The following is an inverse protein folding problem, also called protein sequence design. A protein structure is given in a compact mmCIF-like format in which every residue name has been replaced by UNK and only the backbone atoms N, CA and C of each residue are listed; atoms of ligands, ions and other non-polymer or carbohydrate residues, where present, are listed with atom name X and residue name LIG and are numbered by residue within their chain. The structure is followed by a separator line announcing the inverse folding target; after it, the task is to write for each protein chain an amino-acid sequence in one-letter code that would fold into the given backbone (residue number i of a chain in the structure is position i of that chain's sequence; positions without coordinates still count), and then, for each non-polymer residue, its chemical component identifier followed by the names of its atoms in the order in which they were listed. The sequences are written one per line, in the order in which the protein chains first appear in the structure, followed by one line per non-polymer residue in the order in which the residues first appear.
data_IF_901404320156
#
_entry.id   IF_901404320156
#
_cell.length_a   1.000
_cell.length_b   1.000
_cell.length_c   1.000
_cell.angle_alpha   90.00
_cell.angle_beta   90.00
_cell.angle_gamma   90.00
#
_symmetry.space_group_name_H-M   'P 1'
#
loop_
_entity.id
_entity.type
_entity.pdbx_description
1 polymer ?
#
# COMPACT_ATOMS: atom_id res chain seq x y z
N UNK A 1 -34.08 -15.39 -35.59
CA UNK A 1 -33.69 -16.79 -35.17
C UNK A 1 -32.68 -17.18 -36.34
N UNK A 2 -31.87 -17.91 -35.26
CA UNK A 2 -30.54 -18.87 -36.06
C UNK A 2 -29.42 -18.13 -35.13
N UNK A 3 -28.17 -19.34 -34.92
CA UNK A 3 -27.36 -18.76 -34.28
C UNK A 3 -26.07 -19.60 -35.07
N UNK A 4 -24.40 -18.53 -35.23
CA UNK A 4 -23.86 -19.66 -35.42
C UNK A 4 -22.44 -18.89 -35.04
N UNK A 5 -21.56 -19.88 -34.24
CA UNK A 5 -20.26 -19.70 -33.44
C UNK A 5 -18.84 -19.61 -34.01
N UNK A 6 -17.95 -19.53 -33.36
CA UNK A 6 -16.74 -19.37 -33.75
C UNK A 6 -15.59 -17.78 -33.61
N UNK A 7 -14.43 -18.26 -33.18
CA UNK A 7 -14.24 -17.52 -32.00
C UNK A 7 -12.94 -16.89 -32.05
N UNK A 8 -12.97 -15.89 -31.21
CA UNK A 8 -11.66 -14.91 -29.85
C UNK A 8 -10.70 -14.55 -30.98
N UNK A 9 -10.60 -12.81 -30.73
CA UNK A 9 -9.13 -12.54 -30.33
C UNK A 9 -9.02 -11.32 -31.22
N UNK A 10 -9.95 -10.27 -31.68
CA UNK A 10 -9.63 -8.72 -31.90
C UNK A 10 -9.80 -8.15 -30.76
N UNK A 11 -8.85 -7.60 -29.86
CA UNK A 11 -8.91 -6.22 -28.95
C UNK A 11 -8.69 -5.31 -30.22
N UNK A 12 -9.65 -4.47 -30.37
CA UNK A 12 -8.92 -2.96 -30.60
C UNK A 12 -8.87 -2.72 -29.72
N UNK A 13 -7.47 -2.39 -29.44
CA UNK A 13 -6.65 -0.64 -29.36
C UNK A 13 -6.87 0.34 -30.05
N UNK A 14 -8.15 1.24 -29.59
CA UNK A 14 -8.14 2.65 -29.56
C UNK A 14 -7.07 3.54 -29.70
N UNK A 15 -5.79 3.88 -30.05
CA UNK A 15 -4.92 4.61 -29.78
C UNK A 15 -4.94 5.85 -30.31
N UNK A 16 -5.52 6.86 -29.43
CA UNK A 16 -5.86 8.25 -30.28
C UNK A 16 -4.51 8.80 -30.01
N UNK A 17 -3.30 8.83 -30.77
CA UNK A 17 -2.34 9.56 -30.87
C UNK A 17 -2.12 10.70 -32.06
N UNK A 18 -1.91 12.06 -31.95
CA UNK A 18 -2.19 12.34 -32.93
C UNK A 18 -1.11 12.29 -33.99
N UNK A 19 -1.29 12.42 -35.05
CA UNK A 19 -0.46 12.54 -36.36
C UNK A 19 0.91 11.66 -36.48
N UNK A 20 1.38 11.17 -36.91
CA UNK A 20 1.88 10.19 -38.43
C UNK A 20 1.48 9.37 -39.10
N UNK A 21 1.18 9.09 -40.46
CA UNK A 21 0.67 8.18 -41.24
C UNK A 21 2.38 7.47 -41.45
N UNK A 22 2.55 6.25 -41.25
CA UNK A 22 3.45 5.87 -41.65
C UNK A 22 2.93 4.33 -41.88
N UNK A 23 2.45 3.85 -43.60
CA UNK A 23 2.21 2.39 -43.71
C UNK A 23 3.61 1.23 -44.17
N UNK A 24 2.93 0.47 -42.99
CA UNK A 24 3.73 -1.08 -43.29
C UNK A 24 2.77 -2.30 -43.66
N UNK A 25 2.48 -2.34 -44.98
CA UNK A 25 2.24 -3.85 -45.46
C UNK A 25 3.21 -5.09 -45.18
N UNK A 26 2.01 -5.44 -44.92
CA UNK A 26 2.19 -7.34 -44.51
C UNK A 26 1.95 -8.03 -45.68
N UNK A 27 3.22 -8.93 -46.96
CA UNK A 27 3.11 -9.77 -47.32
C UNK A 27 2.75 -11.28 -46.71
N UNK A 28 2.04 -12.23 -46.81
CA UNK A 28 1.87 -13.20 -46.38
C UNK A 28 2.27 -14.59 -47.21
N UNK A 29 3.14 -15.25 -46.84
CA UNK A 29 2.50 -16.62 -47.83
C UNK A 29 3.10 -18.08 -47.19
N UNK A 30 2.18 -18.98 -47.58
CA UNK A 30 2.02 -20.31 -46.57
C UNK A 30 3.21 -21.12 -47.19
N UNK A 31 3.19 -22.18 -45.82
CA UNK A 31 2.70 -23.17 -45.69
C UNK A 31 3.18 -24.54 -44.96
N UNK A 32 2.06 -24.92 -44.31
CA UNK A 32 2.52 -26.51 -44.04
C UNK A 32 3.32 -26.74 -42.62
N UNK A 33 2.84 -27.65 -41.72
CA UNK A 33 3.12 -28.32 -40.87
C UNK A 33 4.13 -28.10 -39.52
N UNK A 34 3.30 -28.08 -38.34
CA UNK A 34 4.14 -29.00 -37.29
C UNK A 34 5.09 -27.98 -36.69
N UNK A 35 4.51 -27.12 -35.63
CA UNK A 35 5.58 -26.45 -33.93
C UNK A 35 5.77 -25.03 -34.73
N UNK A 36 5.38 -24.16 -34.37
CA UNK A 36 6.00 -22.59 -34.28
C UNK A 36 6.54 -22.71 -32.93
N UNK A 37 7.25 -23.00 -32.57
CA UNK A 37 8.35 -22.24 -31.88
C UNK A 37 8.78 -21.16 -32.52
N UNK A 38 8.51 -20.16 -31.51
CA UNK A 38 9.19 -18.66 -31.83
C UNK A 38 10.66 -18.64 -30.76
N UNK A 39 11.27 -18.65 -31.22
CA UNK A 39 12.71 -18.77 -30.46
C UNK A 39 13.00 -17.30 -31.50
N UNK A 40 13.48 -16.12 -30.26
CA UNK A 40 14.17 -14.92 -31.00
C UNK A 40 15.67 -15.49 -30.67
N UNK A 41 15.80 -15.67 -31.63
CA UNK A 41 17.42 -15.70 -31.72
C UNK A 41 18.14 -14.58 -32.58
N UNK A 42 18.67 -13.68 -31.52
CA UNK A 42 19.48 -12.42 -31.85
C UNK A 42 20.77 -12.41 -31.55
N UNK A 43 21.54 -13.17 -31.85
CA UNK A 43 23.34 -13.43 -31.27
C UNK A 43 23.69 -12.24 -30.93
N UNK A 44 24.00 -11.55 -29.48
CA UNK A 44 24.83 -11.12 -29.35
C UNK A 44 24.34 -9.70 -28.16
N UNK A 45 24.70 -9.96 -27.32
CA UNK A 45 25.22 -9.45 -26.24
C UNK A 45 25.26 -10.12 -24.43
N UNK A 46 26.88 -10.43 -24.94
CA UNK A 46 27.74 -11.23 -23.70
C UNK A 46 27.36 -10.10 -22.66
N UNK A 47 27.30 -10.28 -21.55
CA UNK A 47 27.62 -9.69 -20.34
C UNK A 47 29.20 -9.46 -19.99
N UNK A 48 29.59 -8.29 -19.87
CA UNK A 48 30.76 -7.51 -19.24
C UNK A 48 30.40 -6.46 -18.40
N UNK A 49 31.10 -7.10 -17.24
CA UNK A 49 30.83 -5.92 -15.84
C UNK A 49 31.59 -4.32 -15.71
N UNK A 50 30.90 -3.39 -14.86
CA UNK A 50 31.48 -2.65 -14.17
C UNK A 50 32.09 -1.30 -15.18
N UNK A 51 31.04 -0.29 -15.30
CA UNK A 51 31.46 0.96 -14.81
C UNK A 51 30.56 1.88 -14.40
N UNK A 52 30.68 2.74 -12.86
CA UNK A 52 30.04 3.22 -12.25
C UNK A 52 29.96 4.70 -13.34
N UNK A 53 28.64 5.00 -13.49
CA UNK A 53 27.92 6.25 -13.90
C UNK A 53 26.73 6.88 -13.26
N UNK A 54 26.81 7.31 -12.38
CA UNK A 54 25.04 7.87 -11.46
C UNK A 54 24.84 8.52 -12.98
N UNK A 55 23.70 8.48 -12.92
CA UNK A 55 22.55 9.43 -13.60
C UNK A 55 22.13 10.25 -12.54
N UNK A 56 22.57 11.02 -12.09
CA UNK A 56 21.16 12.26 -11.85
C UNK A 56 20.78 12.61 -12.31
N UNK A 57 18.91 12.28 -12.70
CA UNK A 57 17.77 12.84 -12.53
C UNK A 57 16.93 12.00 -12.19
N UNK A 58 15.94 12.63 -10.93
CA UNK A 58 15.10 12.20 -10.75
C UNK A 58 13.49 12.22 -11.81
N UNK A 59 13.86 10.80 -12.66
CA UNK A 59 12.72 10.07 -12.92
C UNK A 59 12.42 8.97 -12.18
N UNK A 60 11.26 9.17 -11.43
CA UNK A 60 10.18 7.88 -10.94
C UNK A 60 10.36 6.55 -12.25
N UNK A 61 11.31 5.19 -11.95
CA UNK A 61 10.50 4.94 -12.81
C UNK A 61 9.15 3.47 -12.60
N UNK A 62 8.44 3.80 -13.15
CA UNK A 62 6.69 2.73 -13.01
C UNK A 62 7.84 1.07 -13.53
N UNK A 63 7.96 0.51 -12.74
CA UNK A 63 8.34 -1.20 -13.02
C UNK A 63 7.00 -2.04 -13.19
N UNK A 64 6.95 -2.69 -14.28
CA UNK A 64 5.55 -3.60 -14.44
C UNK A 64 5.79 -4.41 -13.02
N UNK A 65 5.19 -5.16 -12.26
CA UNK A 65 5.07 -6.44 -11.10
C UNK A 65 4.56 -7.45 -11.53
N UNK A 66 4.95 -8.47 -11.02
CA UNK A 66 4.61 -9.72 -11.02
C UNK A 66 3.01 -9.64 -10.50
N UNK A 67 2.27 -10.82 -11.32
CA UNK A 67 0.79 -11.24 -10.80
C UNK A 67 0.79 -11.30 -8.97
N UNK A 68 1.93 -11.63 -8.86
CA UNK A 68 2.24 -12.37 -7.34
C UNK A 68 2.22 -11.13 -6.29
N UNK A 69 2.79 -9.93 -6.78
CA UNK A 69 2.66 -8.82 -5.86
C UNK A 69 1.99 -7.96 -6.27
N UNK A 70 0.68 -7.95 -7.22
CA UNK A 70 -0.37 -7.29 -7.40
C UNK A 70 -1.58 -7.81 -6.20
N UNK A 71 -1.28 -9.15 -6.03
CA UNK A 71 -2.59 -9.97 -5.39
C UNK A 71 -2.06 -9.72 -3.69
N UNK A 72 -0.87 -9.89 -3.65
CA UNK A 72 -0.34 -8.76 -1.84
C UNK A 72 -0.84 -7.66 -1.64
N UNK A 73 -0.43 -6.95 -2.61
CA UNK A 73 -0.60 -5.39 -2.71
C UNK A 73 -2.42 -4.96 -2.32
N UNK A 74 -2.98 -5.64 -3.36
CA UNK A 74 -4.59 -5.94 -3.14
C UNK A 74 -5.35 -6.64 -1.93
N UNK A 75 -4.56 -8.14 -1.40
CA UNK A 75 -4.53 -8.29 -0.23
C UNK A 75 -4.63 -7.44 0.77
N UNK A 76 -3.51 -6.94 1.24
CA UNK A 76 -2.86 -5.69 2.13
C UNK A 76 -3.87 -4.65 1.91
N UNK A 77 -4.19 -4.12 0.79
CA UNK A 77 -5.11 -3.10 0.67
C UNK A 77 -6.78 -3.38 0.96
N UNK A 78 -7.66 -4.77 0.77
CA UNK A 78 -8.51 -4.98 1.55
C UNK A 78 -8.68 -4.85 2.59
N UNK A 79 -7.56 -5.65 3.70
CA UNK A 79 -7.28 -5.91 4.68
C UNK A 79 -7.59 -4.56 5.55
N UNK A 80 -6.74 -3.63 5.02
CA UNK A 80 -6.47 -2.40 6.03
C UNK A 80 -7.94 -1.62 5.77
N UNK A 81 -8.20 -0.93 4.56
CA UNK A 81 -9.54 -0.85 4.30
C UNK A 81 -10.62 -1.18 5.76
N UNK A 82 -10.53 -2.45 5.82
CA UNK A 82 -11.64 -2.65 6.75
C UNK A 82 -11.06 -2.49 7.70
N UNK A 83 -10.00 -2.36 8.37
CA UNK A 83 -9.25 -2.40 9.74
C UNK A 83 -9.68 -1.73 9.98
N UNK A 84 -9.34 0.02 9.02
CA UNK A 84 -10.18 1.21 9.29
C UNK A 84 -11.83 1.29 9.40
N UNK A 85 -12.54 0.47 8.93
CA UNK A 85 -13.86 0.67 8.76
C UNK A 85 -13.98 0.38 9.93
N UNK A 86 -13.50 -1.13 9.96
CA UNK A 86 -14.42 -1.32 11.57
C UNK A 86 -13.33 -0.33 12.83
N UNK A 87 -12.46 0.21 12.90
CA UNK A 87 -12.30 1.22 13.89
C UNK A 87 -13.42 2.36 13.92
N UNK A 88 -13.66 2.73 12.76
CA UNK A 88 -14.81 3.84 12.83
C UNK A 88 -15.96 3.07 13.06
N UNK A 89 -16.63 1.75 12.94
CA UNK A 89 -17.97 1.56 13.12
C UNK A 89 -18.05 0.69 14.56
N UNK A 90 -17.42 0.42 15.05
CA UNK A 90 -16.96 0.03 16.73
C UNK A 90 -16.42 0.78 18.02
N UNK A 91 -16.42 1.80 17.05
CA UNK A 91 -16.01 3.40 17.90
C UNK A 91 -17.33 3.52 19.16
N UNK A 92 -16.99 3.79 20.14
CA UNK A 92 -17.76 3.98 21.24
C UNK A 92 -18.57 5.05 21.08
N UNK A 93 -17.27 6.07 20.27
CA UNK A 93 -18.07 7.35 20.02
C UNK A 93 -18.68 7.42 18.51
N UNK A 94 -19.42 8.81 18.22
CA UNK A 94 -20.47 8.93 17.00
C UNK A 94 -18.70 9.08 16.09
N UNK A 95 -18.41 9.13 15.07
CA UNK A 95 -16.98 9.61 14.10
C UNK A 95 -18.12 10.41 12.92
N UNK A 96 -18.08 11.08 12.54
CA UNK A 96 -18.77 12.33 11.28
C UNK A 96 -17.57 12.02 10.41
N UNK A 97 -18.20 12.32 8.76
CA UNK A 97 -17.35 12.42 7.81
C UNK A 97 -16.70 13.43 8.05
N UNK A 98 -15.41 13.56 7.28
CA UNK A 98 -14.19 13.70 7.97
C UNK A 98 -13.49 14.76 8.98
N UNK A 99 -13.70 13.89 10.15
CA UNK A 99 -12.94 13.98 11.64
C UNK A 99 -11.54 14.00 11.35
N UNK A 100 -11.16 15.05 11.87
CA UNK A 100 -9.50 15.37 12.30
C UNK A 100 -8.80 14.34 12.61
N UNK A 101 -8.17 12.73 11.93
CA UNK A 101 -7.86 11.88 12.60
C UNK A 101 -5.76 12.52 12.12
N UNK A 102 -5.09 11.62 12.87
CA UNK A 102 -4.04 11.06 12.45
C UNK A 102 -3.66 10.03 12.43
N UNK A 103 -2.62 9.14 11.55
CA UNK A 103 -1.61 7.70 12.08
C UNK A 103 -0.69 7.66 12.59
N UNK A 104 -0.33 7.04 13.20
CA UNK A 104 1.32 6.90 14.13
C UNK A 104 2.28 6.16 13.97
N UNK A 105 3.30 6.09 13.70
CA UNK A 105 4.23 5.19 13.48
C UNK A 105 3.76 3.83 14.46
N UNK A 106 3.40 2.27 13.82
CA UNK A 106 3.08 1.55 14.65
C UNK A 106 4.56 0.93 15.30
N UNK A 107 4.32 0.72 16.32
CA UNK A 107 5.17 0.37 17.23
C UNK A 107 5.23 -1.52 17.22
N UNK A 108 6.61 -1.77 17.01
CA UNK A 108 6.68 -2.98 16.71
C UNK A 108 7.27 -4.12 18.23
N UNK A 109 6.97 -4.83 18.40
CA UNK A 109 7.13 -5.56 19.67
C UNK A 109 8.32 -6.06 20.32
N UNK A 110 9.27 -6.72 18.49
CA UNK A 110 10.62 -6.11 18.79
C UNK A 110 11.40 -5.90 17.74
N UNK A 111 12.75 -5.73 17.69
CA UNK A 111 13.02 -4.57 16.99
C UNK A 111 13.81 -5.25 15.58
N UNK A 112 13.21 -6.52 15.49
CA UNK A 112 13.26 -7.01 14.07
C UNK A 112 12.28 -7.02 13.11
N UNK A 113 10.82 -6.50 13.71
CA UNK A 113 9.63 -5.84 13.11
C UNK A 113 9.71 -5.02 12.89
N UNK A 114 10.84 -4.04 12.88
CA UNK A 114 10.57 -2.58 12.35
C UNK A 114 10.59 -2.70 10.58
N UNK A 115 11.08 -3.12 9.77
CA UNK A 115 11.37 -2.90 8.68
C UNK A 115 9.63 -3.62 8.36
N UNK A 116 8.56 -4.90 8.90
CA UNK A 116 7.49 -5.17 8.44
C UNK A 116 6.27 -3.86 9.22
N UNK A 117 6.82 -3.27 10.07
CA UNK A 117 5.50 -2.27 10.84
C UNK A 117 6.03 -0.74 10.15
N UNK A 118 7.16 -0.92 9.73
CA UNK A 118 7.09 0.51 8.87
C UNK A 118 6.27 0.46 7.47
N UNK A 119 6.56 -1.07 6.40
CA UNK A 119 5.65 -1.20 5.65
C UNK A 119 4.09 -1.33 5.57
N UNK A 120 3.50 -2.18 6.33
CA UNK A 120 2.82 -2.19 7.05
C UNK A 120 1.58 -0.23 7.32
N UNK A 121 2.41 0.27 7.81
CA UNK A 121 2.57 1.39 8.16
C UNK A 121 1.64 2.32 6.97
N UNK A 122 3.17 2.27 6.20
CA UNK A 122 2.14 2.86 4.89
C UNK A 122 0.81 2.45 4.04
N UNK A 123 1.02 0.97 3.92
CA UNK A 123 -0.63 0.39 3.74
C UNK A 123 -1.10 1.10 4.37
N UNK A 124 -1.58 0.68 5.66
CA UNK A 124 -2.43 1.69 6.58
C UNK A 124 -2.85 3.17 6.26
N UNK A 125 -2.08 3.74 5.62
CA UNK A 125 -1.54 5.48 5.06
C UNK A 125 -2.71 5.29 4.40
N UNK A 126 -2.16 4.69 3.77
CA UNK A 126 -3.03 4.71 1.99
C UNK A 126 -4.57 4.59 1.93
N UNK A 127 -4.72 3.50 3.31
CA UNK A 127 -6.27 3.37 3.28
C UNK A 127 -6.89 4.26 4.31
N UNK A 128 -6.46 4.88 4.93
CA UNK A 128 -6.75 5.98 5.87
C UNK A 128 -6.89 6.78 5.01
N UNK A 129 -5.95 7.43 3.87
CA UNK A 129 -6.12 8.53 3.17
C UNK A 129 -7.18 8.33 2.10
N UNK A 130 -7.80 7.10 1.63
CA UNK A 130 -9.12 6.85 0.88
C UNK A 130 -10.24 6.53 1.86
N UNK A 131 -10.23 6.82 3.28
CA UNK A 131 -11.42 6.80 3.73
C UNK A 131 -12.15 8.05 4.22
N UNK A 132 -13.50 7.86 3.95
CA UNK A 132 -14.08 9.84 4.05
C UNK A 132 -14.55 9.91 5.56
N UNK A 133 -14.20 9.38 6.49
CA UNK A 133 -15.04 9.69 7.66
C UNK A 133 -13.64 10.00 8.63
N UNK A 134 -12.64 9.59 7.80
CA UNK A 134 -11.67 10.14 8.68
C UNK A 134 -10.20 11.09 8.09
N UNK A 135 -10.46 12.47 8.29
CA UNK A 135 -9.56 13.22 7.69
C UNK A 135 -7.82 13.11 7.84
N UNK A 136 -7.17 12.42 7.31
CA UNK A 136 -5.92 12.41 7.65
C UNK A 136 -4.85 14.16 7.58
N UNK A 137 -4.57 13.97 8.69
CA UNK A 137 -3.97 15.48 9.05
C UNK A 137 -2.97 15.50 8.99
N UNK A 138 -2.16 15.94 7.79
CA UNK A 138 -0.34 15.63 7.39
C UNK A 138 0.26 17.15 7.86
N UNK A 139 -0.22 17.60 8.92
CA UNK A 139 0.70 19.26 9.47
C UNK A 139 1.39 18.84 9.88
N UNK A 140 2.48 18.27 10.51
CA UNK A 140 3.44 17.84 10.84
C UNK A 140 3.72 16.40 10.66
N UNK A 141 5.38 15.95 10.69
CA UNK A 141 5.20 14.07 10.70
C UNK A 141 5.35 13.89 12.07
N UNK A 142 4.41 12.82 12.78
CA UNK A 142 4.59 12.26 13.99
C UNK A 142 5.66 11.85 14.69
N UNK A 143 6.79 11.43 13.57
CA UNK A 143 8.34 10.60 14.21
C UNK A 143 8.61 12.28 15.17
N UNK A 144 8.71 13.25 14.27
CA UNK A 144 9.18 14.33 14.39
C UNK A 144 8.71 14.87 15.80
N UNK A 145 7.38 15.07 16.16
CA UNK A 145 6.79 15.57 17.41
C UNK A 145 7.49 14.81 18.88
N UNK A 146 7.48 13.51 18.58
CA UNK A 146 7.60 12.47 19.42
C UNK A 146 9.02 12.54 20.37
N UNK A 147 9.54 12.47 19.05
CA UNK A 147 11.10 13.05 19.36
C UNK A 147 11.79 14.03 19.78
N UNK A 148 11.01 15.03 19.70
CA UNK A 148 11.31 16.50 20.40
C UNK A 148 10.67 16.98 21.33
N UNK A 149 9.15 15.64 21.66
CA UNK A 149 8.66 15.69 22.93
C UNK A 149 9.53 15.07 24.16
N UNK A 150 10.50 14.55 23.37
CA UNK A 150 10.86 13.13 24.82
C UNK A 150 10.13 12.06 24.55
N UNK A 151 9.04 11.92 24.36
CA UNK A 151 8.18 10.73 24.33
C UNK A 151 8.41 9.87 23.82
N UNK A 152 8.16 8.51 24.26
CA UNK A 152 8.47 6.99 24.29
C UNK A 152 7.29 7.19 23.12
N UNK A 153 7.30 6.04 21.64
CA UNK A 153 6.19 5.97 21.18
C UNK A 153 5.01 5.14 21.96
N UNK A 154 5.46 4.12 22.79
CA UNK A 154 4.88 3.12 23.78
C UNK A 154 3.98 3.82 24.22
N UNK A 155 4.37 5.05 25.19
CA UNK A 155 3.55 5.90 25.90
C UNK A 155 2.42 6.33 25.74
N UNK A 156 2.68 6.90 23.81
CA UNK A 156 1.53 7.11 23.00
C UNK A 156 0.81 5.84 22.48
N UNK A 157 0.49 4.81 22.28
CA UNK A 157 0.25 3.47 22.03
C UNK A 157 -0.78 2.95 23.11
N UNK A 158 -0.12 3.48 24.73
CA UNK A 158 -0.97 3.03 25.63
C UNK A 158 -1.98 4.16 25.76
N UNK A 159 -2.21 5.12 25.48
CA UNK A 159 -2.74 6.17 25.40
C UNK A 159 -2.43 7.70 26.05
N UNK A 160 -1.47 7.35 27.09
CA UNK A 160 -1.11 8.31 28.33
C UNK A 160 -0.73 9.93 27.82
N UNK A 161 0.07 8.99 26.34
CA UNK A 161 0.68 10.55 26.09
C UNK A 161 -0.24 10.76 24.63
N UNK A 162 -1.12 10.27 24.39
CA UNK A 162 -2.06 10.68 23.12
C UNK A 162 -2.38 12.18 22.63
N UNK A 163 -3.15 12.09 24.24
CA UNK A 163 -3.68 13.98 24.00
C UNK A 163 -2.46 15.10 23.51
N UNK A 164 -1.50 14.97 24.06
CA UNK A 164 -0.36 15.86 23.67
C UNK A 164 -0.18 15.55 22.99
N UNK A 165 0.23 14.63 21.93
CA UNK A 165 0.61 14.34 20.62
C UNK A 165 -0.49 14.82 19.24
N UNK A 166 -2.01 14.13 19.97
CA UNK A 166 -2.33 14.48 18.42
C UNK A 166 -2.60 15.87 18.55
N UNK A 167 -2.91 16.84 20.09
CA UNK A 167 -3.53 18.28 20.09
C UNK A 167 -1.99 18.79 19.03
N UNK A 168 -0.72 18.80 19.24
CA UNK A 168 -0.15 18.85 18.72
C UNK A 168 0.04 18.68 16.90
N UNK A 169 -0.69 17.66 16.61
CA UNK A 169 -0.72 17.49 15.49
C UNK A 169 -2.49 17.78 14.73
N UNK A 170 -2.75 18.30 15.43
CA UNK A 170 -4.10 18.83 15.30
C UNK A 170 -5.14 17.62 14.50
N UNK A 171 -5.15 16.59 15.16
CA UNK A 171 -6.07 15.83 15.48
C UNK A 171 -6.80 15.95 16.42
N UNK A 172 -7.96 15.33 16.23
CA UNK A 172 -9.45 14.90 17.35
C UNK A 172 -9.25 13.58 17.40
N UNK A 173 -8.97 12.66 16.55
CA UNK A 173 -8.53 11.07 16.53
C UNK A 173 -7.20 10.62 16.59
N UNK A 174 -6.71 10.07 17.27
CA UNK A 174 -5.30 9.01 16.87
C UNK A 174 -5.28 7.57 16.40
N UNK A 175 -4.95 7.06 15.25
CA UNK A 175 -5.01 5.79 15.29
C UNK A 175 -3.74 5.05 15.34
N UNK A 176 -3.75 4.46 16.14
CA UNK A 176 -2.14 3.73 16.72
C UNK A 176 -2.30 2.32 16.66
N UNK A 177 -0.85 1.89 16.41
CA UNK A 177 -1.13 0.69 16.06
C UNK A 177 0.69 -0.45 17.03
N UNK A 178 0.52 -1.70 17.25
CA UNK A 178 1.15 -2.50 17.93
C UNK A 178 1.67 -4.14 17.22
N UNK A 179 3.05 -4.58 16.81
CA UNK A 179 3.00 -5.20 15.90
C UNK A 179 3.61 -6.44 16.63
N UNK A 180 3.01 -8.09 16.70
CA UNK A 180 3.68 -8.73 16.90
C UNK A 180 4.08 -9.58 16.01
N UNK A 181 4.64 -10.67 16.25
CA UNK A 181 4.73 -12.16 15.30
C UNK A 181 4.11 -13.03 16.34
N UNK A 182 3.51 -13.82 15.92
CA UNK A 182 2.76 -15.31 16.07
C UNK A 182 2.85 -16.49 15.54
N UNK A 183 4.04 -17.48 15.15
CA UNK A 183 3.84 -18.02 14.37
C UNK A 183 4.58 -17.53 12.63
N UNK A 184 3.45 -18.20 11.94
CA UNK A 184 3.73 -17.73 10.63
C UNK A 184 2.60 -16.55 10.64
N UNK A 185 1.97 -15.93 11.25
CA UNK A 185 1.44 -14.52 11.43
C UNK A 185 2.01 -13.63 11.90
N UNK A 186 1.76 -12.01 11.32
CA UNK A 186 1.79 -10.87 12.50
C UNK A 186 0.34 -10.69 12.94
N UNK A 187 0.33 -10.19 14.23
CA UNK A 187 -1.02 -9.69 15.08
C UNK A 187 -0.70 -8.16 14.83
N UNK A 188 -1.59 -7.68 14.21
CA UNK A 188 -1.02 -6.21 14.46
C UNK A 188 -2.57 -5.47 15.05
N UNK A 189 -2.53 -4.64 16.04
CA UNK A 189 -3.26 -4.52 16.90
C UNK A 189 -3.48 -3.07 16.94
N UNK A 190 -4.34 -2.42 16.10
CA UNK A 190 -4.82 -0.90 15.96
C UNK A 190 -5.58 -0.39 17.20
N UNK A 191 -5.54 0.54 17.39
CA UNK A 191 -6.34 1.20 18.38
C UNK A 191 -6.56 2.38 18.15
N UNK A 192 -8.13 3.09 17.55
CA UNK A 192 -8.40 4.35 17.90
C UNK A 192 -8.57 5.05 18.88
N UNK A 193 -7.98 6.52 19.47
CA UNK A 193 -8.07 7.10 20.18
C UNK A 193 -8.52 8.36 20.44
N UNK A 194 -9.44 9.06 21.76
CA UNK A 194 -9.74 10.15 21.61
C UNK A 194 -8.65 11.18 22.17
N UNK A 195 -8.33 12.63 21.53
CA UNK A 195 -7.34 13.36 21.81
C UNK A 195 -7.40 14.25 22.82
N UNK A 196 -8.83 13.91 22.66
CA UNK A 196 -9.65 14.55 24.03
C UNK A 196 -9.68 14.42 25.52
N UNK A 197 -9.67 13.19 25.64
CA UNK A 197 -9.85 12.03 26.83
C UNK A 197 -8.54 11.13 27.08
N UNK A 198 -7.61 10.76 25.71
CA UNK A 198 -6.95 9.92 25.59
C UNK A 198 -7.49 7.75 25.86
N UNK A 199 -9.11 8.35 26.07
CA UNK A 199 -9.44 6.75 25.73
C UNK A 199 -9.77 6.24 24.54
N UNK A 200 -8.97 4.75 24.72
CA UNK A 200 -9.92 4.00 23.67
C UNK A 200 -10.71 3.95 23.47
N UNK A 201 -11.23 4.24 22.25
CA UNK A 201 -12.77 4.12 21.58
C UNK A 201 -12.99 3.24 21.02
N UNK A 202 -12.05 2.20 20.16
CA UNK A 202 -12.18 0.74 19.60
C UNK A 202 -10.82 0.21 19.46
N UNK A 203 -10.70 -0.97 19.08
CA UNK A 203 -9.74 -1.97 19.28
C UNK A 203 -9.85 -2.89 17.82
N UNK A 204 -8.80 -3.25 16.73
CA UNK A 204 -8.84 -4.25 15.56
C UNK A 204 -7.59 -4.70 16.05
N UNK A 205 -7.92 -6.14 15.76
CA UNK A 205 -6.70 -7.08 15.44
C UNK A 205 -6.49 -7.68 13.78
N UNK A 206 -6.11 -7.54 13.24
CA UNK A 206 -5.52 -7.83 12.16
C UNK A 206 -4.07 -9.08 12.22
N UNK A 207 -4.95 -10.23 11.61
CA UNK A 207 -3.63 -11.00 11.27
C UNK A 207 -3.30 -11.11 9.86
N UNK A 208 -2.23 -10.83 10.00
CA UNK A 208 -1.51 -10.96 8.53
C UNK A 208 -0.48 -11.79 8.34
N UNK A 209 -0.59 -12.86 7.16
CA UNK A 209 0.07 -13.78 6.70
C UNK A 209 1.75 -13.63 6.63
N UNK A 210 2.59 -14.07 6.88
CA UNK A 210 4.00 -13.56 7.08
C UNK A 210 4.40 -13.33 5.75
N UNK A 211 4.06 -14.09 4.37
CA UNK A 211 4.17 -14.12 2.74
C UNK A 211 3.56 -12.54 2.36
N UNK A 212 3.10 -11.81 3.29
CA UNK A 212 2.52 -10.40 3.04
C UNK A 212 3.15 -9.21 3.86
N UNK A 213 4.44 -9.76 4.66
CA UNK A 213 5.37 -9.06 4.90
C UNK A 213 6.98 -8.97 3.72
N UNK A 214 8.11 -8.15 4.54
CA UNK A 214 9.04 -8.29 3.96
C UNK A 214 9.99 -8.80 4.60
#
# INVERSE_FOLDING_TARGET
MNIKSYPTGKIALFIVLTGLLTSCAVKSDSLKNGNSTFTINDPKFEESAEDSKKPEDGLEYVQAKTIGDEAREKTLKMLFDRSISHLVEYSTYRITEATPAALLPILPAEDELSINAEHFYDHLLRSMSENRQLKNIKRKDPRTIIKKKKLSLADVVDGSSAPMVGKMLGAELLIVGKLYKKGDFFELFLKLLSVETGEVLSVVKANIDTDLGL
#
